data_IF_077000298856
#
_entry.id   IF_077000298856
#
_cell.length_a   1.000
_cell.length_b   1.000
_cell.length_c   1.000
_cell.angle_alpha   90.00
_cell.angle_beta   90.00
_cell.angle_gamma   90.00
#
_symmetry.space_group_name_H-M   'P 1'
#
loop_
_entity.id
_entity.type
_entity.pdbx_description
1 polymer ?
#
# COMPACT_ATOMS: atom_id res chain seq x y z
N UNK A 1 -24.56 -14.89 -50.04
CA UNK A 1 -24.11 -13.39 -49.87
C UNK A 1 -23.75 -13.27 -48.73
N UNK A 2 -22.52 -12.98 -47.85
CA UNK A 2 -21.36 -12.37 -47.92
C UNK A 2 -21.97 -10.92 -47.10
N UNK A 3 -21.31 -10.65 -45.62
CA UNK A 3 -20.23 -9.69 -45.36
C UNK A 3 -19.38 -9.90 -44.29
N UNK A 4 -18.28 -10.17 -44.26
CA UNK A 4 -17.05 -10.73 -43.51
C UNK A 4 -16.45 -9.04 -43.66
N UNK A 5 -15.96 -8.90 -42.33
CA UNK A 5 -14.41 -8.77 -42.01
C UNK A 5 -14.35 -7.24 -43.20
N UNK A 6 -14.20 -5.48 -42.31
CA UNK A 6 -12.96 -4.91 -42.69
C UNK A 6 -12.61 -3.99 -41.38
N UNK A 7 -11.49 -4.43 -40.34
CA UNK A 7 -10.11 -3.62 -39.95
C UNK A 7 -9.58 -3.03 -40.70
N UNK A 8 -9.48 -1.91 -41.43
CA UNK A 8 -8.46 -1.02 -42.19
C UNK A 8 -7.59 -0.63 -41.02
N UNK A 9 -6.57 -0.47 -40.79
CA UNK A 9 -5.15 -0.32 -41.23
C UNK A 9 -5.04 1.36 -41.24
N UNK A 10 -4.73 2.22 -40.55
CA UNK A 10 -3.95 3.33 -40.34
C UNK A 10 -2.29 3.34 -38.98
N UNK A 11 -1.47 2.06 -40.19
CA UNK A 11 -0.09 2.84 -39.58
C UNK A 11 0.17 3.83 -40.71
N UNK A 12 0.33 4.66 -40.38
CA UNK A 12 1.24 6.18 -41.54
C UNK A 12 3.22 6.29 -40.95
N UNK A 13 3.28 5.35 -41.65
CA UNK A 13 4.65 5.84 -41.80
C UNK A 13 5.12 6.90 -42.28
N UNK A 14 5.58 7.69 -41.37
CA UNK A 14 6.67 9.11 -41.60
C UNK A 14 7.81 8.43 -41.56
N UNK A 15 8.28 8.11 -42.25
CA UNK A 15 9.57 8.01 -42.64
C UNK A 15 10.14 9.21 -43.80
N UNK A 16 10.68 10.26 -43.06
CA UNK A 16 11.07 11.56 -44.55
C UNK A 16 11.83 12.25 -42.90
N UNK A 17 13.00 12.20 -42.68
CA UNK A 17 14.16 12.88 -42.67
C UNK A 17 15.13 12.34 -41.67
N UNK A 18 15.97 10.93 -42.01
CA UNK A 18 17.16 10.85 -41.51
C UNK A 18 18.26 11.68 -42.55
N UNK A 19 18.46 12.72 -41.66
CA UNK A 19 19.58 13.77 -42.23
C UNK A 19 20.73 12.81 -41.14
N UNK A 20 21.81 12.40 -41.38
CA UNK A 20 23.34 11.65 -41.32
C UNK A 20 23.83 12.03 -40.16
N UNK A 21 23.54 11.35 -38.88
CA UNK A 21 24.36 11.47 -37.71
C UNK A 21 25.05 10.25 -38.24
N UNK A 22 25.71 9.84 -38.29
CA UNK A 22 27.00 8.86 -38.24
C UNK A 22 27.02 8.69 -36.62
N UNK A 23 26.52 8.01 -36.27
CA UNK A 23 26.39 7.92 -34.35
C UNK A 23 26.79 6.42 -34.04
N UNK A 24 28.10 6.16 -34.72
CA UNK A 24 29.23 4.93 -33.62
C UNK A 24 30.18 5.60 -32.96
N UNK A 25 29.49 5.37 -31.90
CA UNK A 25 30.62 5.62 -30.56
C UNK A 25 30.61 7.10 -29.97
N UNK A 26 30.21 8.17 -30.47
CA UNK A 26 30.59 9.26 -30.16
C UNK A 26 30.16 9.62 -29.03
N UNK A 27 30.86 10.52 -27.76
CA UNK A 27 29.83 10.84 -26.76
C UNK A 27 29.15 11.69 -26.97
N UNK A 28 28.26 11.50 -26.22
CA UNK A 28 27.12 12.58 -26.60
C UNK A 28 27.84 14.21 -25.93
N UNK A 29 27.55 15.14 -27.29
CA UNK A 29 27.76 16.73 -27.00
C UNK A 29 27.56 17.16 -25.80
N UNK A 30 27.50 18.49 -24.93
CA UNK A 30 26.99 19.21 -24.16
C UNK A 30 25.30 19.68 -24.91
N UNK A 31 25.54 20.18 -25.70
CA UNK A 31 24.77 20.82 -26.58
C UNK A 31 23.43 19.26 -26.87
N UNK A 32 24.10 18.38 -27.43
CA UNK A 32 23.10 17.31 -27.78
C UNK A 32 22.54 16.99 -26.50
N UNK A 33 23.16 17.17 -25.17
CA UNK A 33 22.55 17.05 -24.13
C UNK A 33 21.24 17.47 -23.70
N UNK A 34 21.96 18.62 -23.80
CA UNK A 34 21.00 20.07 -23.43
C UNK A 34 19.44 19.85 -24.24
N UNK A 35 19.51 19.39 -25.67
CA UNK A 35 18.62 19.15 -26.46
C UNK A 35 17.94 18.36 -26.42
N UNK A 36 18.35 17.16 -25.86
CA UNK A 36 17.74 15.57 -25.55
C UNK A 36 17.09 16.06 -24.53
N UNK A 37 17.65 16.78 -23.52
CA UNK A 37 16.84 17.06 -21.74
C UNK A 37 16.03 17.87 -22.34
N UNK A 38 15.83 18.75 -22.93
CA UNK A 38 14.72 20.10 -22.97
C UNK A 38 13.64 19.08 -23.38
N UNK A 39 13.90 18.33 -24.90
CA UNK A 39 13.08 17.59 -25.42
C UNK A 39 11.93 16.49 -24.81
N UNK A 40 12.76 15.77 -23.64
CA UNK A 40 12.70 14.59 -22.64
C UNK A 40 11.25 15.56 -21.69
N UNK A 41 12.01 16.46 -21.60
CA UNK A 41 10.74 17.69 -20.92
C UNK A 41 9.46 17.90 -21.35
N UNK A 42 9.65 18.27 -22.80
CA UNK A 42 8.14 18.37 -22.65
C UNK A 42 7.36 17.08 -23.75
N UNK A 43 8.09 16.16 -23.60
CA UNK A 43 7.57 14.79 -23.67
C UNK A 43 6.79 14.89 -22.34
N UNK A 44 7.41 14.90 -21.54
CA UNK A 44 7.11 14.35 -20.05
C UNK A 44 5.57 15.24 -19.97
N UNK A 45 6.10 16.72 -20.13
CA UNK A 45 4.81 17.59 -20.05
C UNK A 45 3.31 17.60 -20.77
N UNK A 46 3.21 16.76 -21.50
CA UNK A 46 2.34 16.92 -22.80
C UNK A 46 1.56 15.31 -22.56
N UNK A 47 2.58 14.38 -22.05
CA UNK A 47 2.13 13.03 -21.31
C UNK A 47 1.26 13.12 -19.98
N UNK A 48 1.89 14.48 -19.64
CA UNK A 48 1.22 14.09 -18.26
C UNK A 48 0.11 14.86 -18.12
N UNK A 49 0.32 16.14 -19.14
CA UNK A 49 -1.43 16.68 -19.23
C UNK A 49 -2.32 16.47 -19.82
N UNK A 50 -2.07 15.22 -21.09
CA UNK A 50 -2.66 14.46 -21.70
C UNK A 50 -3.33 13.19 -20.51
N UNK A 51 -2.71 12.63 -19.73
CA UNK A 51 -2.85 11.96 -18.57
C UNK A 51 -4.21 12.31 -17.60
N UNK A 52 -3.72 13.61 -17.27
CA UNK A 52 -4.18 14.39 -16.20
C UNK A 52 -5.85 15.13 -16.64
N UNK A 53 -6.07 15.14 -17.88
CA UNK A 53 -7.28 15.33 -18.40
C UNK A 53 -8.24 14.52 -18.36
N UNK A 54 -7.78 13.03 -18.37
CA UNK A 54 -8.24 11.73 -18.24
C UNK A 54 -8.92 11.59 -16.61
N UNK A 55 -7.95 11.71 -15.72
CA UNK A 55 -7.84 11.60 -14.88
C UNK A 55 -9.07 12.83 -14.11
N UNK A 56 -9.47 13.94 -14.85
CA UNK A 56 -10.22 14.94 -14.18
C UNK A 56 -11.36 14.62 -14.11
N UNK A 57 -11.89 13.58 -15.55
CA UNK A 57 -13.14 13.20 -15.50
C UNK A 57 -13.79 11.99 -14.50
N UNK A 58 -13.09 11.31 -14.03
CA UNK A 58 -12.78 10.18 -13.18
C UNK A 58 -12.54 10.49 -11.46
N UNK A 59 -12.03 11.68 -11.13
CA UNK A 59 -12.13 12.56 -10.11
C UNK A 59 -13.34 12.88 -9.49
N UNK A 60 -14.07 13.83 -10.84
CA UNK A 60 -15.32 14.10 -10.87
C UNK A 60 -16.25 13.26 -10.11
N UNK A 61 -16.39 12.04 -10.98
CA UNK A 61 -17.04 11.04 -10.50
C UNK A 61 -17.06 10.71 -9.61
N UNK A 62 -16.02 9.87 -8.94
CA UNK A 62 -15.71 9.43 -7.78
C UNK A 62 -15.70 10.41 -7.00
N UNK A 63 -15.58 12.10 -6.59
CA UNK A 63 -15.73 12.83 -5.51
C UNK A 63 -17.40 12.99 -5.60
N UNK A 64 -18.10 12.65 -6.52
CA UNK A 64 -19.81 11.91 -6.50
C UNK A 64 -19.87 11.22 -6.01
N UNK A 65 -19.57 9.84 -6.11
CA UNK A 65 -19.65 8.71 -5.54
C UNK A 65 -19.59 8.41 -4.36
N UNK A 66 -18.57 9.56 -3.63
CA UNK A 66 -18.08 8.81 -2.12
C UNK A 66 -18.88 10.21 -1.21
N UNK A 67 -19.87 10.87 -2.34
CA UNK A 67 -20.72 12.29 -1.20
C UNK A 67 -21.46 11.59 0.14
N UNK A 68 -21.90 10.34 -0.16
CA UNK A 68 -23.16 9.55 0.41
C UNK A 68 -22.50 7.92 0.37
N UNK A 69 -23.39 7.25 0.77
CA UNK A 69 -23.07 6.08 0.80
C UNK A 69 -24.17 5.28 0.03
N UNK A 70 -25.23 5.74 -0.58
CA UNK A 70 -26.12 5.73 -1.49
C UNK A 70 -25.43 6.04 -2.94
N UNK A 71 -24.19 6.99 -2.96
CA UNK A 71 -24.00 7.31 -4.05
C UNK A 71 -22.81 6.80 -4.54
N UNK A 72 -22.45 6.01 -3.40
CA UNK A 72 -20.90 4.99 -3.59
C UNK A 72 -21.92 3.76 -3.95
N UNK A 73 -22.43 3.12 -3.41
CA UNK A 73 -22.85 2.36 -4.12
C UNK A 73 -23.65 2.01 -5.59
N UNK A 74 -24.23 3.40 -5.54
CA UNK A 74 -24.95 3.27 -6.98
C UNK A 74 -23.48 3.43 -8.20
N UNK A 75 -22.58 4.57 -7.61
CA UNK A 75 -21.59 4.11 -8.82
C UNK A 75 -20.76 3.11 -9.01
N UNK A 76 -20.74 2.46 -7.60
CA UNK A 76 -20.21 0.91 -7.94
C UNK A 76 -21.21 0.09 -8.52
N UNK A 77 -22.33 -0.12 -8.52
CA UNK A 77 -23.43 -0.95 -9.86
C UNK A 77 -22.84 -0.72 -10.79
N UNK A 78 -23.01 0.88 -11.94
CA UNK A 78 -22.27 1.12 -12.63
C UNK A 78 -21.50 0.66 -13.27
N UNK A 79 -20.38 0.72 -12.43
CA UNK A 79 -19.07 0.47 -12.99
C UNK A 79 -19.07 -1.10 -12.81
N UNK A 80 -19.66 -1.89 -11.92
CA UNK A 80 -20.17 -3.35 -12.40
C UNK A 80 -20.79 -3.88 -13.54
N UNK A 81 -21.45 -3.13 -13.44
CA UNK A 81 -22.26 -3.17 -14.86
C UNK A 81 -21.70 -3.14 -15.72
N UNK A 82 -20.91 -2.27 -16.37
CA UNK A 82 -20.41 -1.82 -17.11
C UNK A 82 -18.95 -2.76 -17.37
N UNK A 83 -18.63 -2.94 -16.83
CA UNK A 83 -17.33 -4.23 -16.78
C UNK A 83 -17.52 -5.46 -16.87
N UNK A 84 -18.18 -5.93 -15.97
CA UNK A 84 -18.09 -7.19 -15.86
C UNK A 84 -19.63 -7.86 -16.74
N UNK A 85 -20.27 -7.48 -17.42
CA UNK A 85 -21.49 -7.14 -18.11
C UNK A 85 -21.46 -6.60 -19.43
N UNK A 86 -21.87 -5.34 -19.61
CA UNK A 86 -21.53 -4.60 -20.81
C UNK A 86 -20.94 -5.28 -21.46
N UNK A 87 -19.60 -4.86 -21.57
CA UNK A 87 -17.96 -5.20 -22.13
C UNK A 87 -18.11 -6.54 -22.26
N UNK A 88 -18.04 -7.45 -21.50
CA UNK A 88 -18.17 -8.75 -21.99
C UNK A 88 -20.06 -9.25 -22.77
N UNK A 89 -20.61 -8.20 -22.77
CA UNK A 89 -21.92 -8.67 -23.95
C UNK A 89 -22.57 -9.83 -23.35
N UNK A 90 -22.90 -9.49 -21.86
CA UNK A 90 -24.14 -10.19 -20.90
C UNK A 90 -25.34 -10.12 -20.72
N UNK A 91 -26.41 -10.55 -20.93
CA UNK A 91 -27.33 -9.81 -20.81
C UNK A 91 -27.87 -9.17 -19.92
N UNK A 92 -29.14 -7.60 -19.69
CA UNK A 92 -29.32 -7.03 -18.52
C UNK A 92 -30.05 -7.90 -17.16
N UNK A 93 -30.68 -9.11 -17.64
CA UNK A 93 -31.18 -9.94 -16.91
C UNK A 93 -30.03 -10.62 -16.08
N UNK A 94 -28.75 -10.68 -16.24
CA UNK A 94 -27.99 -11.87 -15.69
C UNK A 94 -27.67 -10.40 -14.96
N UNK A 95 -27.25 -9.11 -15.12
CA UNK A 95 -26.78 -8.24 -14.06
C UNK A 95 -28.17 -7.99 -12.84
N UNK A 96 -29.29 -8.40 -13.52
CA UNK A 96 -30.47 -7.90 -12.68
C UNK A 96 -30.36 -9.07 -10.82
N UNK A 97 -29.93 -10.56 -11.76
CA UNK A 97 -30.04 -11.61 -10.99
C UNK A 97 -28.49 -11.89 -10.30
N UNK A 98 -27.46 -11.38 -10.61
CA UNK A 98 -26.49 -11.38 -10.19
C UNK A 98 -26.61 -10.13 -8.56
N UNK A 99 -27.12 -9.12 -9.06
CA UNK A 99 -27.53 -7.94 -8.11
C UNK A 99 -28.24 -8.03 -6.98
N UNK A 100 -29.52 -9.56 -7.47
CA UNK A 100 -29.98 -10.12 -6.24
C UNK A 100 -29.14 -11.00 -5.19
N UNK A 101 -28.64 -11.62 -6.36
CA UNK A 101 -27.65 -12.84 -5.15
C UNK A 101 -26.69 -12.06 -4.14
N UNK A 102 -26.40 -10.53 -4.47
CA UNK A 102 -25.37 -9.81 -3.72
C UNK A 102 -26.24 -8.79 -2.83
N UNK A 103 -27.16 -9.47 -3.05
CA UNK A 103 -28.42 -8.00 -1.63
C UNK A 103 -27.78 -7.59 -0.23
N UNK A 104 -27.59 -8.82 -0.04
CA UNK A 104 -27.31 -8.69 1.75
C UNK A 104 -26.18 -7.84 1.65
N UNK A 105 -24.71 -8.32 0.74
CA UNK A 105 -23.56 -8.04 0.59
C UNK A 105 -24.00 -6.29 0.33
N UNK A 106 -24.60 -5.72 -0.65
CA UNK A 106 -24.77 -4.67 -1.36
C UNK A 106 -25.46 -3.61 -0.12
N UNK A 107 -26.16 -4.23 0.85
CA UNK A 107 -27.12 -3.37 1.73
C UNK A 107 -26.07 -3.10 3.12
N UNK A 108 -25.34 -4.06 3.05
CA UNK A 108 -24.07 -3.86 4.12
C UNK A 108 -23.33 -2.01 4.47
N UNK A 109 -24.33 -1.66 5.42
CA UNK A 109 -23.72 -0.51 5.62
C UNK A 109 -21.82 -0.13 5.79
N UNK A 110 -21.35 -1.09 6.12
CA UNK A 110 -19.56 -1.15 6.50
C UNK A 110 -18.96 -1.56 4.57
N UNK A 111 -19.77 -2.21 3.92
CA UNK A 111 -19.71 -2.48 2.18
C UNK A 111 -19.74 -1.05 2.24
N UNK A 112 -20.65 0.02 1.77
CA UNK A 112 -20.83 1.46 1.38
C UNK A 112 -19.89 1.98 1.66
N UNK A 113 -19.27 2.24 2.94
CA UNK A 113 -18.53 2.63 3.66
C UNK A 113 -16.97 2.30 2.84
N UNK A 114 -16.61 1.34 2.89
CA UNK A 114 -15.29 0.36 2.06
C UNK A 114 -15.93 1.39 0.85
N UNK A 115 -16.71 1.13 0.16
CA UNK A 115 -16.51 1.38 -1.13
C UNK A 115 -15.69 3.47 -1.43
N UNK A 116 -16.24 3.67 -0.56
CA UNK A 116 -16.12 5.55 -0.27
C UNK A 116 -14.49 5.05 0.24
N UNK A 117 -13.90 4.66 0.76
CA UNK A 117 -12.52 4.75 1.54
C UNK A 117 -11.74 4.10 -0.18
N UNK A 118 -11.92 2.86 -0.63
CA UNK A 118 -11.69 3.01 -1.85
C UNK A 118 -11.07 4.08 -2.76
N UNK A 119 -12.90 4.91 -2.64
CA UNK A 119 -12.87 6.16 -4.23
C UNK A 119 -11.94 6.90 -3.30
N UNK A 120 -11.60 7.87 -1.79
CA UNK A 120 -10.91 8.42 -1.92
C UNK A 120 -9.78 8.15 -2.00
N UNK A 121 -8.92 6.89 -1.42
CA UNK A 121 -7.87 6.51 -1.92
C UNK A 121 -7.31 6.28 -3.75
N UNK A 122 -8.38 5.85 -4.17
CA UNK A 122 -8.03 6.34 -5.49
C UNK A 122 -8.10 7.76 -5.61
N UNK A 123 -8.84 8.74 -5.89
CA UNK A 123 -8.68 9.86 -6.25
C UNK A 123 -7.26 10.70 -5.45
N UNK A 124 -7.02 9.78 -4.49
CA UNK A 124 -5.45 10.28 -3.65
C UNK A 124 -4.44 9.87 -4.97
N UNK A 125 -5.03 8.23 -5.43
CA UNK A 125 -3.72 8.08 -6.15
C UNK A 125 -3.42 8.51 -7.73
N UNK A 126 -4.97 9.54 -7.78
CA UNK A 126 -4.39 9.74 -9.52
C UNK A 126 -4.08 11.10 -8.80
N UNK A 127 -4.00 12.01 -8.14
CA UNK A 127 -3.65 13.03 -7.42
C UNK A 127 -2.06 13.22 -7.52
N UNK A 128 -1.44 11.81 -6.63
CA UNK A 128 -0.29 11.43 -6.91
C UNK A 128 0.14 11.30 -8.27
N UNK A 129 -0.19 10.66 -8.83
CA UNK A 129 0.19 10.22 -10.41
C UNK A 129 0.23 11.36 -11.13
N UNK A 130 -0.69 12.90 -11.39
CA UNK A 130 -0.87 14.01 -11.95
C UNK A 130 0.09 14.64 -11.33
N UNK A 131 0.73 14.79 -10.17
CA UNK A 131 2.19 15.19 -9.57
C UNK A 131 1.62 16.84 -10.31
N UNK A 132 0.23 17.08 -10.07
CA UNK A 132 -0.10 18.34 -9.96
C UNK A 132 -0.83 19.23 -8.76
N UNK A 133 -0.79 18.20 -7.54
CA UNK A 133 -0.62 18.97 -6.11
C UNK A 133 0.29 18.75 -5.50
N UNK A 134 0.04 19.80 -4.37
CA UNK A 134 1.55 19.87 -3.52
C UNK A 134 1.62 18.45 -2.76
N UNK A 135 2.92 17.89 -2.38
CA UNK A 135 2.54 16.05 -1.92
C UNK A 135 2.26 16.70 -0.18
N UNK A 136 2.31 17.95 0.08
CA UNK A 136 1.93 18.22 1.85
C UNK A 136 0.39 18.02 1.95
N UNK A 137 -0.12 18.73 0.45
CA UNK A 137 -1.81 18.39 0.51
C UNK A 137 -1.90 17.00 0.11
N UNK A 138 -1.62 16.35 -0.51
CA UNK A 138 -1.77 14.79 -0.90
C UNK A 138 -1.26 14.16 0.56
N UNK A 139 -0.99 14.23 1.25
CA UNK A 139 0.08 13.77 2.56
C UNK A 139 -1.37 13.91 4.27
N UNK A 140 -1.59 15.31 4.28
CA UNK A 140 -2.79 15.62 5.09
C UNK A 140 -4.00 14.72 4.84
N UNK A 141 -4.45 14.65 3.28
CA UNK A 141 -5.44 13.97 3.40
C UNK A 141 -5.38 12.55 3.04
N UNK A 142 -4.27 12.11 2.77
CA UNK A 142 -3.77 10.87 3.27
C UNK A 142 -3.76 10.16 4.43
N UNK A 143 -3.65 10.96 6.00
CA UNK A 143 -3.25 11.00 7.25
C UNK A 143 -5.11 11.09 7.31
N UNK A 144 -5.74 12.21 6.96
CA UNK A 144 -7.20 12.30 7.42
C UNK A 144 -8.00 10.81 6.76
N UNK A 145 -8.04 10.11 5.75
CA UNK A 145 -8.46 9.07 5.19
C UNK A 145 -8.32 7.74 6.01
N UNK A 146 -6.58 7.84 6.67
CA UNK A 146 -6.53 6.85 7.39
C UNK A 146 -7.19 6.89 8.61
N UNK A 147 -6.95 8.00 9.51
CA UNK A 147 -7.97 8.55 10.54
C UNK A 147 -9.15 7.77 10.53
N UNK A 148 -9.72 8.20 9.64
CA UNK A 148 -11.50 7.24 9.28
C UNK A 148 -11.61 6.24 9.12
N UNK A 149 -10.17 5.90 8.31
CA UNK A 149 -10.24 3.97 8.17
C UNK A 149 -10.39 3.71 9.52
N UNK A 150 -9.38 3.99 10.74
CA UNK A 150 -9.42 3.20 12.07
C UNK A 150 -10.62 3.76 12.92
N UNK A 151 -11.03 5.07 12.87
CA UNK A 151 -12.23 5.24 13.30
C UNK A 151 -13.31 4.70 12.78
N UNK A 152 -13.40 4.15 12.04
CA UNK A 152 -14.84 3.22 11.47
C UNK A 152 -14.42 2.32 11.58
N UNK A 153 -13.06 1.55 12.07
CA UNK A 153 -12.45 -0.29 12.08
C UNK A 153 -13.44 -0.74 12.65
N UNK A 154 -14.65 -0.94 13.55
CA UNK A 154 -15.96 -1.82 13.86
C UNK A 154 -16.48 -2.12 12.31
N UNK A 155 -17.08 -0.64 12.18
CA UNK A 155 -17.73 -0.83 11.17
C UNK A 155 -16.99 -1.60 9.89
N UNK A 156 -15.94 -1.91 9.63
CA UNK A 156 -15.08 -2.26 8.87
C UNK A 156 -14.70 -3.80 8.87
N UNK A 157 -15.05 -4.17 9.95
CA UNK A 157 -14.15 -5.17 10.09
C UNK A 157 -14.69 -6.52 9.00
N UNK A 158 -16.00 -6.51 8.38
CA UNK A 158 -16.22 -7.90 7.56
C UNK A 158 -15.90 -6.98 6.06
N UNK A 159 -15.11 -6.00 5.96
CA UNK A 159 -14.66 -5.39 4.73
C UNK A 159 -13.56 -5.42 4.21
N UNK A 160 -12.48 -5.86 4.96
CA UNK A 160 -11.13 -5.59 4.86
C UNK A 160 -10.62 -6.03 3.76
N UNK A 161 -11.05 -7.14 2.89
CA UNK A 161 -10.93 -7.52 1.49
C UNK A 161 -11.30 -6.01 0.46
N UNK A 162 -12.31 -5.58 0.79
CA UNK A 162 -12.35 -4.69 -0.19
C UNK A 162 -11.57 -3.30 0.02
N UNK A 163 -11.25 -3.12 1.29
CA UNK A 163 -10.04 -1.74 1.57
C UNK A 163 -8.69 -1.80 1.04
N UNK A 164 -8.42 -3.39 1.47
CA UNK A 164 -7.05 -3.62 1.50
C UNK A 164 -6.82 -4.01 -0.12
N UNK A 165 -8.03 -4.30 -1.00
CA UNK A 165 -7.63 -4.34 -2.55
C UNK A 165 -6.82 -3.00 -3.14
N UNK A 166 -5.67 -3.30 -4.00
CA UNK A 166 -5.55 -2.25 -4.79
C UNK A 166 -6.38 -1.34 -5.89
N UNK A 167 -6.10 -0.39 -5.25
CA UNK A 167 -7.45 0.79 -6.04
C UNK A 167 -7.78 0.88 -7.49
N UNK A 168 -6.70 0.49 -8.16
CA UNK A 168 -5.89 0.40 -9.20
C UNK A 168 -6.59 -1.12 -10.15
N UNK A 169 -6.79 -2.34 -9.59
CA UNK A 169 -8.22 -3.13 -9.29
C UNK A 169 -9.21 -2.92 -9.55
N UNK A 170 -9.52 -2.14 -8.91
CA UNK A 170 -11.27 -2.59 -8.65
C UNK A 170 -11.88 -2.05 -9.73
N UNK A 171 -13.21 -2.14 -9.97
CA UNK A 171 -14.09 -1.87 -10.82
C UNK A 171 -13.74 -0.92 -11.71
N UNK A 172 -14.54 0.13 -10.42
CA UNK A 172 -13.71 1.94 -10.42
C UNK A 172 -12.66 2.01 -11.65
N UNK A 173 -11.46 1.50 -11.33
CA UNK A 173 -10.66 2.15 -11.93
C UNK A 173 -10.36 1.21 -13.40
N UNK A 174 -11.31 0.21 -13.43
CA UNK A 174 -11.45 -0.53 -14.62
C UNK A 174 -12.32 0.01 -15.30
N UNK A 175 -13.45 0.70 -15.58
CA UNK A 175 -14.57 1.13 -16.07
C UNK A 175 -14.00 2.83 -16.37
N UNK A 176 -13.23 3.45 -15.84
CA UNK A 176 -12.50 5.20 -16.61
C UNK A 176 -11.13 4.18 -17.06
N UNK A 177 -10.50 2.89 -17.23
CA UNK A 177 -9.78 2.85 -18.07
C UNK A 177 -8.20 3.10 -17.44
N UNK A 178 -8.37 3.22 -15.72
CA UNK A 178 -6.96 3.60 -14.73
C UNK A 178 -6.15 2.62 -14.53
N UNK A 179 -6.28 1.16 -15.37
CA UNK A 179 -5.24 -0.05 -14.72
C UNK A 179 -3.54 0.33 -14.73
N UNK A 180 -3.57 1.54 -15.75
CA UNK A 180 -2.24 1.44 -16.23
C UNK A 180 -1.48 3.04 -15.42
N UNK A 181 -2.36 3.22 -14.53
CA UNK A 181 -1.74 4.69 -13.72
C UNK A 181 -0.81 4.16 -12.71
N UNK A 182 0.35 4.87 -12.65
CA UNK A 182 1.76 4.38 -11.61
C UNK A 182 1.73 5.86 -10.93
N UNK A 183 1.60 5.16 -9.90
CA UNK A 183 2.41 6.37 -8.64
C UNK A 183 3.40 5.56 -7.92
N UNK A 184 4.48 6.55 -8.30
CA UNK A 184 5.24 5.84 -7.58
C UNK A 184 5.62 6.53 -5.91
N UNK A 185 6.35 5.36 -5.30
CA UNK A 185 6.49 5.76 -4.01
C UNK A 185 4.94 6.45 -3.14
N UNK A 186 3.85 5.37 -3.90
CA UNK A 186 2.73 5.45 -3.20
C UNK A 186 2.32 4.05 -2.93
N UNK A 187 1.27 3.59 -1.66
CA UNK A 187 0.59 2.51 -1.49
C UNK A 187 -0.68 2.24 -2.38
N UNK A 188 -0.89 1.08 -3.29
CA UNK A 188 -2.22 1.36 -4.08
C UNK A 188 -3.46 0.60 -2.80
N UNK A 189 -2.91 0.75 -1.97
CA UNK A 189 -4.41 0.25 -0.76
C UNK A 189 -4.07 1.71 0.14
N UNK A 190 -4.70 1.91 1.18
CA UNK A 190 -4.77 2.74 2.47
C UNK A 190 -3.99 1.46 3.82
N UNK A 191 -4.58 0.81 3.22
CA UNK A 191 -4.59 -0.84 4.61
C UNK A 191 -4.01 -1.93 3.95
N UNK A 192 -3.07 -2.66 4.26
CA UNK A 192 -2.75 -3.95 3.89
C UNK A 192 -3.86 -4.90 4.76
N UNK A 193 -4.00 -6.02 3.41
CA UNK A 193 -4.69 -6.97 4.04
C UNK A 193 -4.09 -7.64 5.43
N UNK A 194 -4.66 -8.14 6.33
CA UNK A 194 -4.34 -9.18 6.81
C UNK A 194 -4.73 -10.66 6.36
N UNK A 195 -2.82 -10.72 6.10
CA UNK A 195 -2.76 -12.00 5.46
C UNK A 195 -3.39 -12.91 5.90
N UNK A 196 -4.12 -13.67 5.93
CA UNK A 196 -4.61 -14.57 6.66
C UNK A 196 -4.60 -16.36 5.36
N UNK A 197 -3.44 -15.76 4.38
CA UNK A 197 -2.90 -16.73 3.49
C UNK A 197 -1.69 -17.11 3.58
N UNK A 198 -0.75 -16.56 3.91
CA UNK A 198 0.43 -16.90 4.10
C UNK A 198 1.01 -17.31 5.16
N UNK A 199 0.14 -17.71 6.48
CA UNK A 199 0.38 -17.71 7.25
C UNK A 199 -0.16 -18.74 8.09
N UNK A 200 -1.59 -19.83 7.27
CA UNK A 200 -1.96 -20.64 7.95
C UNK A 200 -1.32 -22.24 7.31
N UNK A 201 -0.72 -22.90 8.42
CA UNK A 201 -0.38 -24.06 7.95
C UNK A 201 -1.78 -25.19 7.97
N UNK A 202 -2.89 -25.12 8.33
CA UNK A 202 -3.67 -26.26 8.51
C UNK A 202 -5.25 -25.74 7.94
N UNK A 203 -4.94 -25.78 6.77
CA UNK A 203 -6.07 -26.49 5.31
C UNK A 203 -5.19 -27.36 4.15
N UNK A 204 -5.02 -28.43 4.33
CA UNK A 204 -4.80 -29.39 3.43
C UNK A 204 -6.19 -29.70 2.59
N UNK A 205 -6.49 -29.28 1.49
CA UNK A 205 -7.53 -29.91 0.96
C UNK A 205 -7.94 -31.40 0.43
N UNK A 206 -8.78 -31.70 1.02
CA UNK A 206 -8.72 -33.84 0.97
C UNK A 206 -8.15 -34.04 0.13
N UNK A 207 -7.69 -35.29 0.29
CA UNK A 207 -7.14 -36.30 -0.14
C UNK A 207 -6.51 -37.35 0.96
N UNK A 208 -7.35 -38.90 0.79
CA UNK A 208 -7.32 -39.63 1.56
C UNK A 208 -6.65 -40.20 3.02
N UNK A 209 -7.07 -41.01 3.98
CA UNK A 209 -6.78 -40.99 5.08
C UNK A 209 -5.84 -42.27 5.51
N UNK A 210 -5.27 -42.69 4.31
CA UNK A 210 -4.02 -43.64 3.82
C UNK A 210 -2.62 -42.79 3.86
N UNK A 211 -2.61 -41.34 3.39
CA UNK A 211 -1.27 -40.81 3.36
C UNK A 211 -1.08 -40.16 4.77
N UNK A 212 -2.20 -39.87 5.20
CA UNK A 212 -2.07 -39.19 6.64
C UNK A 212 -0.80 -40.41 7.52
N UNK A 213 -1.14 -41.75 7.73
CA UNK A 213 -0.55 -42.52 8.18
C UNK A 213 0.97 -42.64 8.06
N UNK A 214 1.20 -42.49 6.75
CA UNK A 214 2.74 -42.50 6.00
C UNK A 214 3.58 -41.18 6.79
N UNK A 215 2.81 -39.97 6.88
CA UNK A 215 3.37 -38.78 6.74
C UNK A 215 3.72 -38.61 8.16
N UNK A 216 2.57 -39.50 9.19
CA UNK A 216 3.15 -39.06 10.61
C UNK A 216 4.00 -40.29 11.43
N UNK A 217 4.52 -41.11 10.41
CA UNK A 217 5.56 -41.91 10.76
C UNK A 217 6.99 -40.92 10.05
N UNK A 218 7.50 -40.22 8.94
CA UNK A 218 8.57 -39.53 8.65
C UNK A 218 8.30 -38.21 9.47
N UNK A 219 7.29 -37.58 10.27
CA UNK A 219 7.53 -36.84 10.94
C UNK A 219 7.95 -36.81 12.34
N UNK A 220 8.72 -37.85 12.51
CA UNK A 220 9.09 -37.95 13.84
C UNK A 220 10.97 -37.81 14.00
N UNK A 221 11.30 -37.57 13.26
CA UNK A 221 12.80 -36.98 13.60
C UNK A 221 13.23 -35.74 12.74
N UNK A 222 12.04 -35.15 12.47
CA UNK A 222 12.79 -33.23 12.33
C UNK A 222 11.42 -32.63 13.37
N UNK A 223 12.16 -31.74 13.78
CA UNK A 223 11.51 -30.49 14.71
C UNK A 223 11.23 -29.48 14.27
N UNK A 224 9.85 -29.54 13.93
CA UNK A 224 9.69 -27.87 13.18
C UNK A 224 9.72 -26.29 13.55
N UNK A 225 10.73 -26.01 13.12
CA UNK A 225 11.06 -24.54 13.58
C UNK A 225 9.66 -24.02 12.58
N UNK A 226 8.51 -23.56 12.93
CA UNK A 226 7.27 -22.88 12.92
C UNK A 226 7.94 -21.27 13.00
N UNK A 227 8.06 -20.98 11.77
CA UNK A 227 8.32 -19.72 11.32
C UNK A 227 7.16 -19.41 11.03
N UNK A 228 6.01 -18.22 12.11
CA UNK A 228 6.00 -17.34 12.44
C UNK A 228 6.36 -15.74 11.43
N UNK A 229 6.13 -15.39 10.53
CA UNK A 229 6.89 -14.02 10.40
C UNK A 229 5.78 -12.96 10.20
N UNK A 230 6.10 -12.35 11.52
CA UNK A 230 5.13 -11.46 12.04
C UNK A 230 5.63 -10.29 10.99
N UNK A 231 5.13 -9.58 10.11
CA UNK A 231 5.15 -8.95 9.57
C UNK A 231 5.52 -7.07 10.38
N UNK A 232 6.42 -6.80 10.75
CA UNK A 232 6.74 -6.01 11.72
C UNK A 232 6.70 -4.37 11.13
N UNK A 233 6.00 -3.88 9.81
CA UNK A 233 5.29 -2.70 9.40
C UNK A 233 4.25 -2.78 9.83
N UNK A 234 3.05 -3.99 10.46
CA UNK A 234 1.69 -3.63 10.71
C UNK A 234 1.22 -3.52 9.23
N UNK A 235 -0.52 -3.66 9.56
CA UNK A 235 -1.44 -3.05 8.36
C UNK A 235 -1.34 -1.95 7.96
N UNK A 236 -0.86 -0.66 8.19
CA UNK A 236 -0.92 0.28 7.95
C UNK A 236 0.75 1.35 7.88
N UNK A 237 1.71 -0.22 7.86
CA UNK A 237 2.86 0.20 7.25
C UNK A 237 3.25 1.11 6.10
N UNK A 238 2.87 0.59 4.92
CA UNK A 238 3.41 0.94 3.89
C UNK A 238 3.04 2.51 3.78
N UNK A 239 1.44 2.66 4.32
CA UNK A 239 0.59 4.21 4.60
C UNK A 239 2.14 5.21 5.73
N UNK A 240 2.68 4.45 6.52
CA UNK A 240 3.09 5.60 7.47
C UNK A 240 5.13 5.52 6.95
N UNK A 241 5.29 4.47 6.06
CA UNK A 241 6.44 4.21 5.83
C UNK A 241 6.31 5.29 4.07
N UNK A 242 5.67 5.65 3.51
CA UNK A 242 5.84 5.39 2.28
C UNK A 242 5.28 7.69 2.05
N UNK A 243 4.42 7.50 3.03
CA UNK A 243 3.67 9.00 2.85
C UNK A 243 3.78 9.88 4.20
N UNK A 244 3.38 8.78 5.81
CA UNK A 244 3.17 9.94 6.31
C UNK A 244 4.47 10.55 7.18
N UNK A 245 4.91 9.48 7.51
CA UNK A 245 6.59 9.54 8.29
C UNK A 245 7.57 9.74 7.67
N UNK A 246 7.98 10.22 6.34
CA UNK A 246 9.21 10.65 5.40
C UNK A 246 9.24 12.17 5.83
N UNK A 247 8.06 13.30 6.16
CA UNK A 247 8.87 14.42 5.94
C UNK A 247 9.09 14.52 7.57
N UNK A 248 8.87 13.90 8.17
CA UNK A 248 9.55 13.81 9.62
C UNK A 248 10.61 13.38 10.22
N UNK A 249 11.43 12.88 9.29
CA UNK A 249 12.52 12.10 9.07
C UNK A 249 13.87 13.33 9.23
N UNK A 250 13.86 14.30 10.29
CA UNK A 250 14.39 15.69 9.80
C UNK A 250 15.09 15.62 11.92
N UNK A 251 16.05 16.47 12.00
CA UNK A 251 16.75 16.53 13.51
C UNK A 251 15.85 17.60 14.02
N UNK A 252 15.39 18.74 12.98
CA UNK A 252 14.58 19.58 13.39
C UNK A 252 13.05 19.40 13.25
N UNK A 253 12.38 17.88 13.49
CA UNK A 253 11.01 17.40 13.33
C UNK A 253 10.87 16.07 14.20
N UNK A 254 12.09 15.84 14.99
CA UNK A 254 11.64 14.59 15.66
C UNK A 254 10.54 14.82 16.83
N UNK A 255 10.23 15.74 17.28
CA UNK A 255 8.67 15.61 18.15
C UNK A 255 7.66 15.13 16.92
N UNK A 256 7.45 15.87 15.59
CA UNK A 256 6.70 15.16 15.13
C UNK A 256 7.19 13.94 14.54
N UNK A 257 7.94 13.41 14.29
CA UNK A 257 8.06 11.75 14.18
C UNK A 257 7.87 11.06 15.11
N UNK A 258 8.06 11.27 16.33
CA UNK A 258 8.10 10.98 17.56
C UNK A 258 6.08 11.00 17.59
N UNK A 259 5.61 11.60 17.49
CA UNK A 259 3.53 11.89 17.52
C UNK A 259 3.22 11.16 16.32
N UNK A 260 4.02 11.08 15.17
CA UNK A 260 3.21 10.00 14.16
C UNK A 260 3.58 8.76 14.31
N UNK A 261 5.18 8.83 15.08
CA UNK A 261 4.63 6.85 15.33
C UNK A 261 3.98 6.36 16.45
N UNK A 262 3.52 7.52 17.34
CA UNK A 262 2.98 7.26 18.96
C UNK A 262 1.08 6.83 17.75
N UNK A 263 0.92 8.02 16.64
CA UNK A 263 -0.38 7.76 16.39
C UNK A 263 -0.35 6.12 15.57
N UNK A 264 0.62 5.92 14.84
CA UNK A 264 0.64 4.82 14.54
C UNK A 264 0.36 3.84 15.07
N UNK A 265 1.15 3.87 16.33
CA UNK A 265 1.16 2.75 16.99
C UNK A 265 0.08 2.61 17.52
N UNK A 266 -0.87 3.50 18.02
CA UNK A 266 -2.66 3.73 18.14
C UNK A 266 -3.12 3.30 17.44
N UNK A 267 -3.15 3.51 16.12
CA UNK A 267 -4.12 3.25 15.29
C UNK A 267 -3.83 1.63 14.64
N UNK A 268 -2.50 1.09 14.69
CA UNK A 268 -2.37 -0.22 14.65
C UNK A 268 -2.99 -1.09 15.83
N UNK A 269 -2.87 -0.90 16.84
CA UNK A 269 -3.58 -1.47 17.87
C UNK A 269 -4.89 -1.35 17.69
N UNK A 270 -5.54 -0.34 17.27
CA UNK A 270 -7.22 -0.43 17.02
C UNK A 270 -7.90 -1.31 16.09
N UNK A 271 -6.92 -1.04 14.96
CA UNK A 271 -7.12 -2.00 13.69
C UNK A 271 -7.17 -3.61 14.11
N UNK A 272 -5.39 -4.16 14.67
CA UNK A 272 -5.96 -5.48 15.19
C UNK A 272 -6.47 -5.70 16.16
N UNK A 273 -7.54 -4.88 17.23
CA UNK A 273 -8.35 -5.00 18.23
C UNK A 273 -10.38 -5.46 17.49
N UNK A 274 -10.30 -4.25 16.26
CA UNK A 274 -11.12 -4.84 15.34
C UNK A 274 -11.21 -6.12 14.35
N UNK A 275 -9.89 -5.90 13.68
CA UNK A 275 -9.98 -7.14 12.59
C UNK A 275 -8.97 -8.04 12.99
N UNK A 276 -8.03 -8.41 14.04
CA UNK A 276 -7.27 -9.58 14.54
C UNK A 276 -8.81 -10.69 15.18
N UNK A 277 -9.72 -10.86 14.84
CA UNK A 277 -10.74 -11.62 15.27
C UNK A 277 -11.91 -11.82 14.57
N UNK A 278 -11.63 -12.49 13.45
CA UNK A 278 -12.79 -12.81 13.05
C UNK A 278 -13.55 -14.04 14.32
N UNK A 279 -14.90 -13.82 14.41
CA UNK A 279 -15.82 -14.57 15.19
C UNK A 279 -15.28 -15.02 16.35
N UNK A 280 -14.83 -14.10 17.39
CA UNK A 280 -14.04 -14.56 18.41
C UNK A 280 -13.12 -14.93 19.65
N UNK A 281 -12.35 -14.67 17.85
CA UNK A 281 -10.46 -15.52 18.05
C UNK A 281 -10.02 -14.23 18.46
N UNK A 282 -9.90 -13.90 19.73
CA UNK A 282 -8.59 -13.18 20.39
C UNK A 282 -7.18 -13.63 20.12
N UNK A 283 -6.94 -14.19 19.97
CA UNK A 283 -5.68 -14.67 19.37
C UNK A 283 -4.65 -14.47 18.83
N UNK A 284 -5.21 -13.50 17.37
CA UNK A 284 -4.31 -12.84 16.49
C UNK A 284 -4.02 -10.91 17.24
N UNK A 285 -5.34 -10.87 18.19
CA UNK A 285 -5.23 -9.40 18.63
C UNK A 285 -4.22 -9.54 20.06
N UNK A 286 -3.95 -11.01 20.84
CA UNK A 286 -3.50 -10.78 22.05
C UNK A 286 -1.96 -10.89 21.53
N UNK A 287 -1.94 -11.76 20.57
CA UNK A 287 -0.77 -11.85 20.08
C UNK A 287 -0.28 -10.47 19.14
N UNK A 288 -0.82 -10.04 18.82
CA UNK A 288 0.10 -8.42 18.18
C UNK A 288 0.33 -7.77 19.58
N UNK A 289 -0.53 -8.26 20.57
CA UNK A 289 -0.38 -6.98 21.92
C UNK A 289 1.34 -7.80 22.09
N UNK A 290 1.29 -9.14 22.91
CA UNK A 290 2.56 -9.88 22.43
C UNK A 290 3.73 -9.82 21.58
N UNK A 291 3.89 -10.07 20.73
CA UNK A 291 4.84 -9.53 19.78
C UNK A 291 4.81 -8.34 18.66
N UNK A 292 3.53 -8.00 18.47
CA UNK A 292 3.46 -6.97 17.68
C UNK A 292 4.04 -5.36 17.80
N UNK A 293 3.30 -5.26 19.08
CA UNK A 293 3.32 -4.15 19.82
C UNK A 293 4.65 -3.61 20.29
N UNK A 294 5.27 -4.79 21.14
CA UNK A 294 6.46 -4.53 21.04
C UNK A 294 7.78 -3.99 19.79
N UNK A 295 7.40 -5.06 18.71
CA UNK A 295 7.95 -4.36 17.97
C UNK A 295 7.85 -3.24 17.14
N UNK A 296 6.71 -2.78 16.94
CA UNK A 296 6.49 -1.28 16.19
C UNK A 296 6.81 -0.08 17.37
N UNK A 297 7.36 -0.59 19.20
CA UNK A 297 7.75 0.56 19.38
C UNK A 297 9.25 0.40 19.33
N UNK A 298 9.87 -0.88 18.80
CA UNK A 298 11.31 -1.00 18.86
C UNK A 298 11.84 -0.08 17.63
N UNK A 299 10.72 -0.28 16.49
CA UNK A 299 11.09 0.20 15.34
C UNK A 299 11.03 1.97 15.75
N UNK A 300 9.71 2.47 16.34
CA UNK A 300 9.71 3.71 16.26
C UNK A 300 11.11 4.49 16.96
N UNK A 301 11.97 3.67 17.87
CA UNK A 301 13.17 3.88 18.52
C UNK A 301 13.79 4.53 17.88
N UNK A 302 14.82 2.79 16.85
CA UNK A 302 14.96 2.53 15.78
C UNK A 302 15.13 3.96 14.73
N UNK A 303 13.93 4.16 14.19
CA UNK A 303 14.01 5.79 13.98
C UNK A 303 14.46 6.94 14.82
N UNK A 304 13.83 7.22 15.33
CA UNK A 304 14.10 8.24 16.49
C UNK A 304 15.91 8.31 16.39
N UNK A 305 16.46 7.33 16.49
CA UNK A 305 17.76 7.21 16.95
C UNK A 305 18.20 7.59 15.30
N UNK A 306 18.05 7.23 14.52
CA UNK A 306 18.34 7.83 13.35
C UNK A 306 18.37 8.91 12.76
N UNK A 307 17.74 9.24 13.36
CA UNK A 307 17.22 10.93 12.62
C UNK A 307 17.48 12.10 13.73
N UNK A 308 18.25 11.42 14.74
CA UNK A 308 18.54 12.55 15.57
C UNK A 308 18.77 12.42 17.15
N UNK A 309 17.94 11.07 17.60
CA UNK A 309 17.36 11.26 18.94
C UNK A 309 18.42 10.08 19.60
N UNK A 310 19.12 10.51 18.99
CA UNK A 310 20.47 9.12 19.68
C UNK A 310 20.35 8.45 21.11
N UNK A 311 20.54 10.05 21.51
CA UNK A 311 21.46 9.26 23.15
C UNK A 311 19.70 9.19 24.22
N UNK A 312 18.78 9.83 23.65
CA UNK A 312 17.34 9.39 24.30
C UNK A 312 16.71 8.25 23.64
N UNK A 313 16.36 7.99 22.50
CA UNK A 313 16.35 6.64 21.88
C UNK A 313 17.51 5.62 22.18
N UNK A 314 18.08 5.41 22.54
CA UNK A 314 19.06 4.45 22.78
C UNK A 314 18.52 4.19 24.44
N UNK A 315 18.35 4.95 25.38
CA UNK A 315 17.97 4.56 26.92
C UNK A 315 16.79 4.17 26.70
N UNK A 316 15.89 4.47 25.72
CA UNK A 316 14.31 3.60 25.67
C UNK A 316 14.67 2.83 24.94
N UNK A 317 15.55 2.80 23.94
CA UNK A 317 15.41 1.32 23.63
C UNK A 317 16.22 0.12 24.87
N UNK A 318 17.33 0.23 25.40
CA UNK A 318 17.81 -0.55 26.40
C UNK A 318 16.66 -0.73 27.76
N UNK A 319 15.58 0.16 27.87
CA UNK A 319 14.41 -0.23 28.77
C UNK A 319 13.71 -0.72 27.98
N UNK A 320 13.40 -1.04 26.67
CA UNK A 320 12.83 -1.89 26.22
C UNK A 320 13.12 -3.31 25.90
N UNK A 321 14.31 -3.41 25.95
CA UNK A 321 15.41 -4.99 26.23
C UNK A 321 15.28 -5.16 27.62
N UNK A 322 15.47 -4.29 28.76
CA UNK A 322 15.22 -4.70 29.96
C UNK A 322 13.56 -5.46 30.20
N UNK A 323 12.86 -4.79 29.33
CA UNK A 323 10.88 -5.16 29.35
C UNK A 323 10.41 -6.29 28.98
N UNK A 324 11.24 -6.78 27.50
CA UNK A 324 11.04 -7.77 26.67
C UNK A 324 12.18 -8.57 26.78
N UNK A 325 13.08 -8.96 27.35
CA UNK A 325 14.25 -9.58 27.62
C UNK A 325 13.93 -11.62 27.19
N UNK A 326 12.95 -11.60 27.59
CA UNK A 326 12.41 -13.02 27.36
C UNK A 326 12.10 -13.52 26.12
N UNK A 327 11.85 -11.95 25.02
CA UNK A 327 11.29 -12.47 24.10
C UNK A 327 11.70 -13.09 22.62
N UNK A 328 11.73 -13.96 21.76
CA UNK A 328 12.88 -14.28 21.29
C UNK A 328 13.10 -13.45 20.17
N UNK A 329 12.43 -12.25 20.43
CA UNK A 329 12.94 -11.18 19.39
C UNK A 329 14.18 -10.11 19.80
N UNK A 330 14.14 -10.48 21.09
CA UNK A 330 15.09 -9.40 22.19
C UNK A 330 16.55 -9.34 21.89
N UNK A 331 17.07 -11.13 21.23
CA UNK A 331 18.51 -11.18 20.40
C UNK A 331 18.69 -10.35 19.66
N UNK A 332 17.96 -9.69 18.20
CA UNK A 332 17.69 -9.30 17.50
C UNK A 332 18.01 -7.67 17.76
N UNK A 333 16.70 -7.15 18.63
CA UNK A 333 16.90 -5.91 18.84
C UNK A 333 17.82 -5.88 20.03
N UNK A 334 18.81 -6.29 20.29
CA UNK A 334 20.09 -6.42 21.08
C UNK A 334 21.06 -6.13 19.75
N UNK A 335 21.43 -6.70 19.32
CA UNK A 335 22.50 -6.98 18.11
C UNK A 335 21.89 -5.83 17.11
N UNK A 336 20.55 -5.00 16.92
CA UNK A 336 20.43 -4.10 16.21
C UNK A 336 20.96 -2.58 16.95
N UNK A 337 20.52 -2.52 18.20
CA UNK A 337 20.98 -1.38 18.90
C UNK A 337 22.35 -1.38 19.16
N UNK A 338 23.46 -2.80 19.23
CA UNK A 338 24.95 -2.41 19.21
C UNK A 338 25.38 -1.79 18.08
N UNK A 339 24.61 -2.53 16.81
CA UNK A 339 25.27 -1.76 15.29
C UNK A 339 24.74 -0.48 15.44
N UNK A 340 24.20 0.30 15.85
CA UNK A 340 23.62 1.39 15.88
C UNK A 340 24.52 2.29 16.74
N UNK A 341 24.90 1.94 17.65
CA UNK A 341 25.81 2.54 18.93
C UNK A 341 27.19 2.65 18.22
N UNK A 342 27.51 1.45 17.26
CA UNK A 342 29.15 1.42 17.15
C UNK A 342 28.90 2.37 15.65
N UNK A 343 28.05 2.29 15.06
CA UNK A 343 28.07 3.22 13.58
C UNK A 343 28.29 4.77 14.34
N UNK A 344 27.71 5.63 15.09
CA UNK A 344 27.44 6.70 15.56
C UNK A 344 28.49 7.03 15.96
N UNK A 345 29.30 6.16 17.07
CA UNK A 345 30.62 6.45 17.39
C UNK A 345 32.00 6.61 16.83
N UNK A 346 31.73 6.12 15.27
CA UNK A 346 32.61 5.88 14.46
C UNK A 346 32.14 7.47 13.38
N UNK A 347 31.38 7.72 13.20
CA UNK A 347 31.03 8.68 12.40
C UNK A 347 31.48 10.13 13.07
N UNK A 348 30.93 10.59 14.32
CA UNK A 348 31.60 11.34 14.98
C UNK A 348 32.90 11.23 15.26
N UNK A 349 33.71 10.09 15.17
CA UNK A 349 35.17 10.09 14.97
C UNK A 349 35.93 10.96 13.75
N UNK A 350 35.39 10.34 12.68
CA UNK A 350 35.78 10.76 10.91
C UNK A 350 35.51 11.96 10.69
N UNK A 351 34.45 13.08 11.47
CA UNK A 351 33.75 13.91 11.30
C UNK A 351 34.83 15.22 11.98
N UNK A 352 35.35 14.53 13.26
CA UNK A 352 35.95 15.63 14.15
C UNK A 352 38.04 15.44 13.43
N UNK A 353 37.91 14.67 12.78
CA UNK A 353 39.24 14.25 11.84
C UNK A 353 39.57 14.75 10.60
N UNK A 354 38.15 15.21 10.24
CA UNK A 354 38.00 16.71 9.04
C UNK A 354 38.25 17.59 8.88
N UNK A 355 37.71 18.28 10.37
CA UNK A 355 37.75 19.67 10.81
C UNK A 355 39.04 20.26 11.16
N UNK A 356 40.45 19.32 11.47
CA UNK A 356 41.97 19.72 11.63
C UNK A 356 42.56 19.54 10.56
#
# INVERSE_FOLDING_TARGET
>A
MSESMNRSLFLVCAIGLIAKSAAIGAPLTDADREQALERLEKLKDEASSRSYSRFRAAISAFNTGMASDSAAIDLYLDCVKKVEFEDQKKKDSDFRDWKRQKSDELSDPGMRLALRYQLRWLVLTLKVASNNVPREDIQNEAQQVVDMIVDDAKSLKNQQGVISQSVIGTVFAKAYSLQDVRASNWPMAPIKALNSRQDRPWRTSGADKESQRQADRAAKDQAPSGNFTFDPTGQLGEVYEQVLLPPYRSESTLDKLRAGWAKRVQQEDTIYKYWGGGSGDSAVYEKFQEEGLPALKWQMEVDLFRNGDEAGAAVRMLAHLEKYMYMPAAEGWSRQLQGLLSQSGSAKTAETAKGL
#
